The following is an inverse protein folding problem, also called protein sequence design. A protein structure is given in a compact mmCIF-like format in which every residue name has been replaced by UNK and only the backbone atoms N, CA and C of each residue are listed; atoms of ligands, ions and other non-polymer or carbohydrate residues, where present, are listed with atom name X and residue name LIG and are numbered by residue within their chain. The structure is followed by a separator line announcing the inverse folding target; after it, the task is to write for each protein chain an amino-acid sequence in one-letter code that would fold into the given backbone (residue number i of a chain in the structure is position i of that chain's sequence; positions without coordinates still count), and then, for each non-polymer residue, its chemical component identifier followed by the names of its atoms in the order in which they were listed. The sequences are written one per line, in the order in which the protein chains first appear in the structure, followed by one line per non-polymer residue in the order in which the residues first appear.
data_IF_509814079147
#
_entry.id   IF_509814079147
#
_cell.length_a   1.000
_cell.length_b   1.000
_cell.length_c   1.000
_cell.angle_alpha   90.00
_cell.angle_beta   90.00
_cell.angle_gamma   90.00
#
_symmetry.space_group_name_H-M   'P 1'
#
loop_
_entity.id
_entity.type
_entity.pdbx_description
1 polymer ?
#
# COMPACT_ATOMS: atom_id res chain seq x y z
N UNK A 1 -7.77 9.51 -15.22
CA UNK A 1 -7.23 9.03 -13.63
C UNK A 1 -6.90 10.19 -12.91
N UNK A 2 -7.71 10.19 -11.44
CA UNK A 2 -7.61 11.07 -10.52
C UNK A 2 -5.92 11.65 -9.56
N UNK A 3 -5.69 10.34 -9.59
CA UNK A 3 -4.44 10.51 -8.47
C UNK A 3 -3.17 10.38 -9.69
N UNK A 4 -2.77 10.42 -11.17
CA UNK A 4 -1.84 10.64 -12.06
C UNK A 4 -0.86 10.61 -11.31
N UNK A 5 0.03 11.58 -10.39
CA UNK A 5 1.36 12.14 -9.37
C UNK A 5 1.61 10.97 -8.75
N UNK A 6 0.52 10.17 -7.79
CA UNK A 6 0.71 9.54 -6.73
C UNK A 6 1.24 8.05 -7.47
N UNK A 7 0.10 7.53 -8.62
CA UNK A 7 0.01 6.64 -9.28
C UNK A 7 2.02 6.44 -10.09
N UNK A 8 2.18 7.86 -10.28
CA UNK A 8 3.50 7.79 -11.03
C UNK A 8 4.36 6.89 -9.80
N UNK A 9 4.60 8.26 -9.19
CA UNK A 9 5.26 7.86 -8.17
C UNK A 9 5.58 6.76 -7.36
N UNK A 10 4.22 5.72 -6.75
CA UNK A 10 4.07 4.85 -6.72
C UNK A 10 4.71 3.48 -7.55
N UNK A 11 4.84 3.40 -8.58
CA UNK A 11 5.66 2.99 -9.73
C UNK A 11 6.77 2.29 -9.34
N UNK A 12 7.50 3.59 -9.17
CA UNK A 12 9.10 4.27 -8.85
C UNK A 12 9.13 3.24 -7.31
N UNK A 13 8.48 3.04 -6.59
CA UNK A 13 9.04 2.56 -5.38
C UNK A 13 8.88 0.82 -5.28
N UNK A 14 9.63 0.18 -4.14
CA UNK A 14 10.01 -1.11 -4.09
C UNK A 14 8.23 -1.62 -3.93
N UNK A 15 7.16 -0.91 -3.60
CA UNK A 15 5.95 -1.59 -3.23
C UNK A 15 4.99 -1.73 -4.68
N UNK A 16 5.25 -1.30 -5.70
CA UNK A 16 5.37 -1.50 -7.24
C UNK A 16 5.46 -2.97 -7.41
N UNK A 17 6.61 -3.24 -7.35
CA UNK A 17 7.21 -4.80 -7.43
C UNK A 17 7.43 -5.59 -6.42
N UNK A 18 6.52 -5.28 -5.30
CA UNK A 18 7.07 -6.17 -4.13
C UNK A 18 6.73 -7.29 -4.14
N UNK A 19 5.67 -8.09 -4.86
CA UNK A 19 5.74 -9.64 -5.26
C UNK A 19 6.53 -10.24 -6.41
N UNK A 20 6.74 -9.11 -7.46
CA UNK A 20 7.78 -10.00 -8.24
C UNK A 20 9.36 -10.03 -7.70
N UNK A 21 9.22 -9.10 -6.53
CA UNK A 21 10.38 -9.23 -5.69
C UNK A 21 10.73 -10.86 -5.19
N UNK A 22 9.70 -11.52 -4.35
CA UNK A 22 9.95 -12.77 -3.86
C UNK A 22 10.09 -13.44 -5.08
N UNK A 23 10.41 -14.70 -4.88
CA UNK A 23 11.49 -16.15 -5.25
C UNK A 23 9.58 -16.94 -5.74
N UNK A 24 10.23 -17.86 -6.53
CA UNK A 24 8.98 -18.67 -7.17
C UNK A 24 8.51 -19.57 -5.89
N UNK A 25 9.20 -20.02 -5.47
CA UNK A 25 8.93 -20.71 -4.41
C UNK A 25 8.09 -20.18 -3.06
N UNK A 26 8.24 -19.07 -2.95
CA UNK A 26 7.22 -18.09 -2.24
C UNK A 26 6.24 -17.27 -2.11
N UNK A 27 6.08 -16.80 -3.71
CA UNK A 27 4.79 -16.33 -4.35
C UNK A 27 3.65 -17.44 -3.84
N UNK A 28 3.41 -18.53 -3.36
CA UNK A 28 2.43 -19.16 -2.83
C UNK A 28 2.11 -19.17 -1.28
N UNK A 29 3.49 -19.07 -0.35
CA UNK A 29 3.67 -18.78 0.67
C UNK A 29 2.29 -17.55 1.63
N UNK A 30 1.91 -18.31 2.38
CA UNK A 30 0.92 -17.53 3.09
C UNK A 30 1.66 -16.12 3.79
N UNK A 31 2.65 -16.54 4.53
CA UNK A 31 3.16 -15.51 5.47
C UNK A 31 3.94 -14.68 4.50
N UNK A 32 4.49 -14.61 3.17
CA UNK A 32 5.13 -13.89 2.32
C UNK A 32 3.81 -13.38 1.41
N UNK A 33 2.29 -13.75 0.91
CA UNK A 33 1.33 -13.01 0.63
C UNK A 33 0.72 -11.73 2.05
N UNK A 34 1.20 -12.46 2.90
CA UNK A 34 0.79 -11.40 3.83
C UNK A 34 1.06 -9.64 3.81
N UNK A 35 2.63 -9.66 2.98
CA UNK A 35 2.91 -8.53 2.36
C UNK A 35 3.16 -7.91 1.59
N UNK A 36 3.39 -8.85 0.23
CA UNK A 36 3.76 -8.75 -0.90
C UNK A 36 2.40 -8.59 -2.01
N UNK A 37 0.88 -8.83 -1.66
CA UNK A 37 -0.03 -8.68 -2.12
C UNK A 37 -0.78 -7.53 -1.46
N UNK A 38 -1.81 -7.63 -2.10
CA UNK A 38 -3.08 -6.38 -1.60
C UNK A 38 -4.25 -6.98 -1.46
N UNK A 39 -4.67 -7.27 -0.14
CA UNK A 39 -6.54 -7.58 0.05
C UNK A 39 -5.94 -8.91 0.05
N UNK A 40 -5.19 -9.94 0.41
CA UNK A 40 -4.70 -11.46 0.45
C UNK A 40 -6.08 -11.69 1.22
N UNK A 41 -6.47 -12.97 1.13
CA UNK A 41 -7.81 -13.09 1.98
C UNK A 41 -8.81 -12.48 1.69
N UNK A 42 -9.08 -11.25 1.31
CA UNK A 42 -10.03 -10.46 1.29
C UNK A 42 -10.46 -10.40 0.07
N UNK A 43 -10.17 -10.60 -0.96
CA UNK A 43 -10.08 -10.75 -2.73
C UNK A 43 -10.02 -12.31 -2.93
N UNK A 44 -10.80 -12.23 -3.75
CA UNK A 44 -10.61 -13.63 -4.76
C UNK A 44 -9.51 -14.22 -5.69
N UNK A 45 -9.32 -12.96 -6.07
CA UNK A 45 -7.74 -12.22 -7.00
C UNK A 45 -6.94 -12.06 -6.25
N UNK A 46 -5.57 -12.75 -6.47
CA UNK A 46 -4.43 -12.30 -6.39
C UNK A 46 -3.92 -10.89 -6.78
N UNK A 47 -4.17 -9.70 -5.97
CA UNK A 47 -3.88 -8.57 -6.62
C UNK A 47 -2.35 -8.32 -6.13
N UNK A 48 -1.12 -9.05 -7.16
CA UNK A 48 -0.09 -8.52 -7.16
C UNK A 48 0.47 -7.03 -6.63
N UNK A 49 1.68 -7.07 -5.95
CA UNK A 49 2.39 -6.04 -5.38
C UNK A 49 1.09 -5.26 -4.13
N UNK A 50 2.22 -4.22 -3.38
CA UNK A 50 1.00 -3.52 -2.68
C UNK A 50 0.73 -2.34 -3.27
N UNK A 51 -0.58 -2.14 -3.78
CA UNK A 51 -1.09 -1.42 -4.19
C UNK A 51 -1.92 -0.67 -3.36
N UNK A 52 -2.54 0.42 -3.91
CA UNK A 52 -3.06 1.90 -3.31
C UNK A 52 -3.80 1.37 -1.97
N UNK A 53 -4.67 0.41 -2.11
CA UNK A 53 -6.06 -0.17 -1.04
C UNK A 53 -5.10 -0.81 -0.01
N UNK A 54 -3.85 -1.56 0.05
CA UNK A 54 -2.97 -1.72 0.93
C UNK A 54 -2.59 -0.73 2.28
N UNK A 55 -2.75 0.25 1.64
CA UNK A 55 -2.36 1.56 2.35
C UNK A 55 -3.59 2.11 2.60
N UNK A 56 -4.64 2.64 1.59
CA UNK A 56 -5.74 3.36 1.67
C UNK A 56 -7.12 3.09 2.07
N UNK A 57 -7.31 1.45 2.04
CA UNK A 57 -8.67 1.17 1.81
C UNK A 57 -9.06 0.67 1.02
N UNK A 58 -10.30 0.17 0.54
CA UNK A 58 -10.79 -0.33 -0.76
C UNK A 58 -11.33 1.35 -1.36
N UNK A 59 -10.78 1.34 -2.51
CA UNK A 59 -10.66 2.49 -3.18
C UNK A 59 -12.14 2.64 -4.18
N UNK A 60 -12.88 1.78 -4.09
CA UNK A 60 -14.36 1.82 -4.33
C UNK A 60 -15.32 1.93 -3.72
N UNK A 61 -14.93 2.05 -2.70
CA UNK A 61 -16.01 2.69 -1.63
C UNK A 61 -16.48 3.78 -1.76
N UNK A 62 -14.96 4.94 -1.94
CA UNK A 62 -15.22 6.14 -2.20
C UNK A 62 -14.17 6.99 -3.08
N UNK A 63 -14.79 6.03 -4.22
CA UNK A 63 -14.07 6.77 -5.78
C UNK A 63 -15.13 7.38 -5.86
N UNK A 64 -16.31 7.63 -5.60
CA UNK A 64 -17.61 8.23 -6.15
C UNK A 64 -17.48 10.12 -5.48
N UNK A 65 -17.36 11.03 -7.00
CA UNK A 65 -16.37 12.50 -6.25
C UNK A 65 -17.35 13.35 -5.54
N UNK A 66 -18.37 13.46 -4.89
CA UNK A 66 -18.88 13.32 -3.88
C UNK A 66 -18.23 13.12 -2.63
N UNK A 67 -18.20 12.30 -2.71
CA UNK A 67 -17.30 11.37 -1.71
C UNK A 67 -15.93 11.51 -1.42
N UNK A 68 -15.32 11.40 -2.56
CA UNK A 68 -13.61 11.78 -2.46
C UNK A 68 -13.24 12.39 -2.05
N UNK A 69 -14.16 13.48 -2.91
CA UNK A 69 -13.33 15.54 -2.61
C UNK A 69 -13.73 15.65 -0.83
N UNK A 70 -14.80 15.01 -0.32
CA UNK A 70 -14.65 15.29 1.41
C UNK A 70 -14.42 14.54 2.26
N UNK A 71 -13.25 14.90 2.60
CA UNK A 71 -12.32 13.89 3.74
C UNK A 71 -12.93 13.18 4.85
N UNK A 72 -13.96 13.68 5.53
CA UNK A 72 -14.78 12.76 5.86
C UNK A 72 -15.50 11.99 5.73
N UNK A 73 -16.57 12.05 4.52
CA UNK A 73 -17.17 11.25 4.28
C UNK A 73 -16.36 10.32 3.39
N UNK A 74 -15.40 9.95 3.13
CA UNK A 74 -14.23 9.39 2.29
C UNK A 74 -13.74 8.05 3.32
N UNK A 75 -12.79 9.14 4.59
CA UNK A 75 -13.05 8.50 5.94
C UNK A 75 -14.21 7.27 6.63
N UNK A 76 -15.39 7.77 6.23
CA UNK A 76 -16.38 7.15 6.85
C UNK A 76 -16.74 5.75 5.93
N UNK A 77 -16.52 5.98 4.49
CA UNK A 77 -16.64 5.33 4.00
C UNK A 77 -15.73 4.19 3.57
N UNK A 78 -14.47 4.31 3.78
CA UNK A 78 -13.47 3.02 4.24
C UNK A 78 -12.49 3.82 3.97
N UNK A 79 -12.14 4.96 3.84
CA UNK A 79 -10.37 5.57 3.46
C UNK A 79 -9.63 5.33 4.66
N UNK A 80 -8.71 4.92 4.74
CA UNK A 80 -7.63 4.75 5.86
C UNK A 80 -6.34 5.91 5.62
N UNK A 81 -6.56 6.91 6.54
CA UNK A 81 -5.28 7.61 6.50
C UNK A 81 -4.77 7.31 7.51
N UNK A 82 -3.14 6.76 6.48
CA UNK A 82 -2.38 5.99 6.73
C UNK A 82 -1.27 6.45 8.19
N UNK A 83 -0.69 5.70 9.11
CA UNK A 83 0.32 6.32 10.05
C UNK A 83 1.25 5.69 10.48
N UNK A 84 2.24 5.64 10.99
CA UNK A 84 3.13 4.59 11.25
C UNK A 84 3.09 2.99 11.22
N UNK A 85 1.36 2.99 11.73
CA UNK A 85 1.17 1.54 12.38
C UNK A 85 0.98 0.98 11.40
N UNK A 86 0.01 1.57 9.91
CA UNK A 86 0.12 1.00 8.61
C UNK A 86 1.49 0.49 7.69
N UNK A 87 2.36 1.18 8.35
CA UNK A 87 3.92 0.67 7.75
C UNK A 87 4.12 -0.44 8.16
N UNK A 88 3.91 -0.46 9.51
CA UNK A 88 4.71 -1.38 10.63
C UNK A 88 3.59 -2.42 10.60
N UNK A 89 2.39 -2.81 9.37
CA UNK A 89 1.71 -3.94 9.01
C UNK A 89 2.77 -4.84 8.88
N UNK A 90 3.40 -4.35 7.74
CA UNK A 90 4.36 -5.08 6.91
C UNK A 90 5.92 -4.67 7.51
N UNK A 91 6.52 -3.72 7.89
CA UNK A 91 7.58 -3.35 8.46
C UNK A 91 7.79 -4.30 9.80
N UNK A 92 7.89 -5.12 10.31
CA UNK A 92 7.98 -5.89 11.39
C UNK A 92 8.46 -7.01 11.25
N UNK A 93 9.22 -7.39 12.58
CA UNK A 93 9.63 -9.14 12.64
C UNK A 93 9.39 -10.45 12.27
N UNK A 94 8.14 -9.95 11.66
CA UNK A 94 7.55 -11.24 11.03
C UNK A 94 7.91 -11.40 9.53
N UNK A 95 8.65 -10.35 8.65
CA UNK A 95 9.72 -10.30 7.87
C UNK A 95 10.85 -11.33 8.35
N UNK A 96 11.28 -12.07 7.49
CA UNK A 96 12.43 -12.90 7.31
C UNK A 96 13.58 -11.76 7.12
N UNK A 97 13.79 -11.25 6.96
CA UNK A 97 14.90 -9.68 6.34
C UNK A 97 14.56 -8.49 7.07
N UNK A 98 13.64 -8.55 8.05
CA UNK A 98 13.58 -7.35 9.26
C UNK A 98 14.56 -7.27 9.58
N UNK A 99 15.28 -5.45 9.64
CA UNK A 99 16.48 -5.30 10.33
C UNK A 99 16.34 -3.48 10.83
N UNK A 100 15.07 -3.63 11.17
CA UNK A 100 14.23 -2.21 11.48
C UNK A 100 13.43 -1.30 10.66
N UNK A 101 12.64 -0.13 10.38
CA UNK A 101 11.81 0.26 9.95
C UNK A 101 11.97 1.30 10.69
N UNK A 102 12.03 2.73 9.95
CA UNK A 102 11.77 4.65 10.42
C UNK A 102 11.16 4.93 9.51
N UNK A 103 10.56 5.19 10.08
CA UNK A 103 9.21 5.64 9.34
C UNK A 103 9.16 7.16 8.88
N UNK A 104 10.13 7.92 9.94
CA UNK A 104 10.11 9.61 9.58
C UNK A 104 11.55 9.32 8.23
N UNK A 105 12.34 8.23 8.08
CA UNK A 105 13.09 8.53 7.13
C UNK A 105 12.12 7.87 5.55
N UNK A 106 11.37 7.06 5.59
CA UNK A 106 10.93 6.29 4.61
C UNK A 106 9.98 7.32 4.22
N UNK A 107 9.06 8.23 4.40
CA UNK A 107 8.58 9.20 4.44
C UNK A 107 9.11 9.90 3.81
N UNK A 108 9.88 10.62 3.38
CA UNK A 108 10.69 11.46 2.81
C UNK A 108 11.20 10.78 1.30
N UNK A 109 11.10 9.73 0.94
CA UNK A 109 10.99 8.98 -0.35
C UNK A 109 9.50 8.30 -0.69
N UNK A 110 8.53 8.20 0.30
CA UNK A 110 7.56 7.42 -0.21
C UNK A 110 6.51 7.99 -1.13
N UNK A 111 5.47 7.20 -1.72
CA UNK A 111 4.79 7.17 -2.51
C UNK A 111 3.66 8.29 -2.98
N UNK A 112 4.16 9.30 -1.59
CA UNK A 112 3.38 10.97 -1.97
C UNK A 112 4.55 11.92 -1.89
N UNK A 113 5.65 11.63 -1.67
CA UNK A 113 6.98 12.32 -1.97
C UNK A 113 6.95 12.96 -3.24
N UNK A 114 6.19 13.10 -4.06
CA UNK A 114 6.23 14.18 -5.30
C UNK A 114 6.57 15.50 -5.09
N UNK A 115 7.30 15.77 -5.24
CA UNK A 115 9.01 17.03 -4.86
C UNK A 115 7.89 17.76 -5.60
N UNK A 116 7.36 18.88 -4.82
CA UNK A 116 6.75 19.98 -5.44
C UNK A 116 7.15 20.57 -6.77
N UNK A 117 7.08 20.54 -7.66
CA UNK A 117 7.45 21.36 -9.11
C UNK A 117 7.13 22.70 -8.60
#
# INVERSE_FOLDING_TARGET
MCHQKQYKAWMETKHAKAFDALKAEDQGKEECLGCHNTGYKKSADLLKNVQCEACHGPGSDYKDMKVMKDKEKAIAAGLIITTEETCKMCHNEKSPTFKGFNFEEAKKTGVHAVKSE
#
